data_IF_445010812626
#
_entry.id   IF_445010812626
#
_cell.length_a   1.000
_cell.length_b   1.000
_cell.length_c   1.000
_cell.angle_alpha   90.00
_cell.angle_beta   90.00
_cell.angle_gamma   90.00
#
_symmetry.space_group_name_H-M   'P 1'
#
loop_
_entity.id
_entity.type
_entity.pdbx_description
1 polymer ?
#
# COMPACT_ATOMS: atom_id res chain seq x y z
N UNK A 1 -6.72 12.46 -13.17
CA UNK A 1 -7.57 13.70 -12.93
C UNK A 1 -6.45 14.83 -14.12
N UNK A 2 -6.88 15.60 -14.59
CA UNK A 2 -6.30 16.42 -15.58
C UNK A 2 -5.24 17.47 -14.70
N UNK A 3 -4.55 17.97 -15.80
CA UNK A 3 -3.32 19.25 -15.19
C UNK A 3 -4.47 20.43 -15.71
N UNK A 4 -4.77 21.17 -14.48
CA UNK A 4 -5.26 22.30 -14.61
C UNK A 4 -4.85 23.45 -15.68
N UNK A 5 -5.52 23.69 -16.55
CA UNK A 5 -5.28 24.66 -17.47
C UNK A 5 -4.87 26.25 -17.16
N UNK A 6 -4.73 26.94 -18.52
CA UNK A 6 -3.98 28.25 -17.56
C UNK A 6 -5.43 29.21 -17.69
N UNK A 7 -5.11 30.28 -16.96
CA UNK A 7 -6.26 31.10 -17.33
C UNK A 7 -6.04 31.79 -18.37
N UNK A 8 -7.42 31.75 -19.04
CA UNK A 8 -7.36 31.94 -20.69
C UNK A 8 -7.25 31.21 -21.88
N UNK A 9 -7.20 29.52 -21.17
CA UNK A 9 -6.79 28.87 -22.22
C UNK A 9 -8.78 28.15 -21.92
N UNK A 10 -9.43 28.51 -23.56
CA UNK A 10 -10.44 27.88 -23.98
C UNK A 10 -11.29 26.59 -23.08
N UNK A 11 -10.42 25.86 -22.73
CA UNK A 11 -10.60 24.94 -22.39
C UNK A 11 -10.94 24.78 -20.48
N UNK A 12 -10.49 25.95 -20.05
CA UNK A 12 -10.47 26.11 -18.35
C UNK A 12 -11.96 25.54 -18.10
N UNK A 13 -13.01 26.23 -18.70
CA UNK A 13 -14.33 26.52 -18.03
C UNK A 13 -14.80 24.70 -18.48
N UNK A 14 -14.50 23.94 -19.29
CA UNK A 14 -14.95 22.78 -19.16
C UNK A 14 -14.34 21.85 -18.45
N UNK A 15 -12.92 22.33 -17.79
CA UNK A 15 -12.28 21.50 -16.91
C UNK A 15 -12.54 22.00 -15.49
N UNK A 16 -13.06 22.65 -15.43
CA UNK A 16 -13.69 23.35 -14.04
C UNK A 16 -14.84 22.72 -13.83
N UNK A 17 -15.54 22.58 -14.92
CA UNK A 17 -17.15 21.96 -14.36
C UNK A 17 -16.88 20.57 -14.24
N UNK A 18 -16.14 19.91 -14.85
CA UNK A 18 -15.22 18.28 -14.53
C UNK A 18 -15.15 18.35 -13.20
N UNK A 19 -14.13 19.43 -13.23
CA UNK A 19 -12.95 19.27 -11.65
C UNK A 19 -14.18 19.30 -10.34
N UNK A 20 -14.89 20.42 -10.62
CA UNK A 20 -16.17 20.40 -9.42
C UNK A 20 -17.28 19.24 -9.51
N UNK A 21 -17.19 18.42 -10.58
CA UNK A 21 -17.93 17.25 -10.48
C UNK A 21 -17.85 16.23 -9.57
N UNK A 22 -16.10 15.81 -10.25
CA UNK A 22 -15.34 14.54 -9.20
C UNK A 22 -15.20 15.34 -7.92
N UNK A 23 -15.22 16.45 -7.21
CA UNK A 23 -15.17 17.17 -5.82
C UNK A 23 -16.45 16.72 -5.47
N UNK A 24 -17.73 16.95 -5.74
CA UNK A 24 -18.76 16.77 -5.44
C UNK A 24 -18.72 14.97 -5.44
N UNK A 25 -18.61 14.06 -5.90
CA UNK A 25 -18.59 12.56 -6.29
C UNK A 25 -17.49 12.08 -5.18
N UNK A 26 -16.05 12.82 -5.13
CA UNK A 26 -15.47 12.59 -3.89
C UNK A 26 -16.02 13.23 -2.22
N UNK A 27 -16.81 14.55 -2.11
CA UNK A 27 -17.14 14.28 -1.21
C UNK A 27 -18.22 13.47 -0.75
N UNK A 28 -19.36 13.32 -1.95
CA UNK A 28 -20.44 12.71 -1.04
C UNK A 28 -19.87 10.95 -0.97
N UNK A 29 -18.49 10.27 -0.93
CA UNK A 29 -18.36 9.38 -1.39
C UNK A 29 -17.58 8.82 0.20
N UNK A 30 -17.24 10.35 0.95
CA UNK A 30 -16.66 10.49 1.95
C UNK A 30 -17.68 10.39 3.12
N UNK A 31 -16.64 9.83 4.77
CA UNK A 31 -17.72 10.25 5.42
C UNK A 31 -17.47 12.10 6.28
N UNK A 32 -18.51 12.32 6.97
CA UNK A 32 -18.46 13.49 6.88
C UNK A 32 -17.01 14.26 7.94
N UNK A 33 -16.37 13.47 8.81
CA UNK A 33 -15.32 13.45 9.73
C UNK A 33 -13.89 14.07 8.65
N UNK A 34 -13.92 12.83 7.43
CA UNK A 34 -13.16 12.83 6.05
C UNK A 34 -13.36 14.19 5.48
N UNK A 35 -14.50 14.20 4.74
CA UNK A 35 -14.59 15.65 3.99
C UNK A 35 -14.29 16.39 4.47
N UNK A 36 -14.79 17.04 5.79
CA UNK A 36 -14.48 18.61 6.40
C UNK A 36 -13.02 18.44 6.43
N UNK A 37 -11.76 18.02 6.42
CA UNK A 37 -10.57 17.81 6.02
C UNK A 37 -10.44 18.28 4.95
N UNK A 38 -10.77 18.34 4.29
CA UNK A 38 -10.70 18.52 2.40
C UNK A 38 -11.69 19.35 2.14
N UNK A 39 -12.26 20.30 2.83
CA UNK A 39 -13.15 21.21 2.67
C UNK A 39 -12.58 22.14 2.29
N UNK A 40 -11.56 22.70 2.27
CA UNK A 40 -10.67 23.99 1.65
C UNK A 40 -9.67 23.48 0.69
N UNK A 41 -9.99 22.43 0.28
CA UNK A 41 -8.71 22.37 -1.45
C UNK A 41 -9.18 22.84 -2.52
N UNK A 42 -8.62 23.29 -3.10
CA UNK A 42 -8.58 23.86 -4.48
C UNK A 42 -9.67 23.23 -5.68
N UNK A 43 -8.91 22.16 -5.45
CA UNK A 43 -8.91 20.93 -7.18
C UNK A 43 -9.62 19.43 -7.04
N UNK A 44 -10.22 18.93 -7.47
CA UNK A 44 -10.33 17.56 -7.22
C UNK A 44 -9.02 16.51 -6.68
N UNK A 45 -8.28 16.81 -7.26
CA UNK A 45 -6.69 16.50 -7.44
C UNK A 45 -6.08 16.70 -6.24
N UNK A 46 -6.35 17.92 -5.54
CA UNK A 46 -5.61 18.03 -4.08
C UNK A 46 -6.27 17.47 -3.22
N UNK A 47 -8.09 17.28 -3.45
CA UNK A 47 -8.82 16.42 -2.36
C UNK A 47 -7.97 14.77 -2.40
N UNK A 48 -7.88 14.11 -3.78
CA UNK A 48 -7.32 13.09 -4.01
C UNK A 48 -5.78 12.57 -3.41
N UNK A 49 -4.46 13.68 -3.49
CA UNK A 49 -3.71 13.28 -3.15
C UNK A 49 -4.37 13.66 -1.66
N UNK A 50 -4.28 14.32 -1.12
CA UNK A 50 -4.47 14.73 0.62
C UNK A 50 -5.17 13.43 0.99
N UNK A 51 -5.89 12.75 0.57
CA UNK A 51 -6.68 11.55 0.90
C UNK A 51 -5.70 10.30 1.03
N UNK A 52 -4.79 10.20 -0.17
CA UNK A 52 -3.93 9.60 -0.35
C UNK A 52 -2.98 9.42 0.08
N UNK A 53 -2.33 10.71 0.92
CA UNK A 53 -1.41 11.24 1.49
C UNK A 53 -1.45 10.48 3.44
N UNK A 54 -2.62 10.60 3.49
CA UNK A 54 -3.35 11.04 4.86
C UNK A 54 -3.93 9.28 4.99
N UNK A 55 -4.70 8.50 4.17
CA UNK A 55 -5.43 7.28 4.39
C UNK A 55 -4.80 6.30 3.17
N UNK A 56 -3.67 6.26 2.35
CA UNK A 56 -3.50 5.71 1.48
C UNK A 56 -2.30 4.76 2.47
N UNK A 57 -2.87 3.22 2.46
CA UNK A 57 -1.71 2.12 3.21
C UNK A 57 -0.67 2.05 2.83
N UNK A 58 -0.92 2.49 1.02
CA UNK A 58 0.40 2.09 0.18
C UNK A 58 1.66 3.32 0.76
N UNK A 59 2.24 2.66 1.72
CA UNK A 59 3.72 3.68 2.70
C UNK A 59 3.68 3.77 3.78
N UNK A 60 2.55 3.25 4.68
CA UNK A 60 2.35 3.17 5.89
C UNK A 60 3.75 2.68 6.57
N UNK A 61 4.56 3.17 6.78
CA UNK A 61 5.47 2.41 7.88
C UNK A 61 4.65 1.37 9.31
N UNK A 62 3.83 2.24 9.82
CA UNK A 62 3.26 1.56 10.79
C UNK A 62 2.26 -0.21 10.13
N UNK A 63 2.11 -0.14 9.27
CA UNK A 63 1.34 -1.37 8.53
C UNK A 63 2.59 -2.21 8.46
N UNK A 64 4.25 -2.07 7.53
CA UNK A 64 5.10 -2.79 7.53
C UNK A 64 5.40 -2.98 8.59
N UNK A 65 5.40 -2.11 9.61
CA UNK A 65 6.09 -2.70 11.04
C UNK A 65 5.02 -4.17 11.62
N UNK A 66 3.66 -3.60 11.35
CA UNK A 66 2.50 -4.93 11.93
C UNK A 66 3.08 -5.93 11.21
N UNK A 67 3.23 -5.91 9.92
CA UNK A 67 3.06 -7.50 9.17
C UNK A 67 4.27 -8.03 9.42
N UNK A 68 5.29 -7.24 9.53
CA UNK A 68 7.00 -7.67 9.86
C UNK A 68 6.87 -8.36 11.29
N UNK A 69 5.96 -7.76 12.79
CA UNK A 69 5.84 -8.25 13.90
C UNK A 69 5.11 -9.67 13.93
N UNK A 70 3.60 -9.83 12.82
CA UNK A 70 3.34 -11.00 12.74
C UNK A 70 4.36 -12.16 12.07
N UNK A 71 4.83 -11.56 11.24
CA UNK A 71 5.68 -12.80 10.19
C UNK A 71 6.50 -13.27 11.41
N UNK A 72 7.63 -12.30 12.31
CA UNK A 72 8.76 -13.10 13.27
C UNK A 72 7.52 -13.79 14.35
N UNK A 73 6.45 -13.85 14.66
CA UNK A 73 6.06 -13.88 15.85
C UNK A 73 5.58 -15.30 14.98
N UNK A 74 4.50 -15.37 13.83
CA UNK A 74 4.22 -16.56 13.51
C UNK A 74 5.77 -17.90 13.75
N UNK A 75 4.42 -19.23 14.26
CA UNK A 75 5.28 -19.66 14.37
C UNK A 75 4.42 -21.27 14.11
N UNK A 76 4.96 -22.33 13.67
CA UNK A 76 4.16 -23.74 13.09
C UNK A 76 3.50 -24.07 14.27
N UNK A 77 3.76 -24.35 15.37
CA UNK A 77 3.21 -24.65 16.37
C UNK A 77 2.11 -25.82 15.81
N UNK A 78 0.85 -25.99 16.47
CA UNK A 78 -0.17 -27.21 15.97
C UNK A 78 -0.57 -27.42 14.77
N UNK A 79 0.02 -26.42 13.74
CA UNK A 79 -0.39 -26.84 12.20
C UNK A 79 0.25 -27.28 11.20
N UNK A 80 0.04 -28.09 10.29
CA UNK A 80 0.80 -28.56 9.41
C UNK A 80 1.49 -27.69 8.62
N UNK A 81 3.05 -28.43 8.04
CA UNK A 81 3.77 -27.43 7.71
C UNK A 81 3.25 -26.49 6.22
N UNK A 82 2.24 -27.03 5.59
CA UNK A 82 1.47 -26.46 4.40
C UNK A 82 0.60 -25.28 4.89
N UNK A 83 -0.04 -25.60 6.31
CA UNK A 83 -0.87 -24.64 6.91
C UNK A 83 -0.05 -23.35 7.18
N UNK A 84 0.89 -24.10 7.80
CA UNK A 84 1.98 -22.61 8.30
C UNK A 84 2.91 -21.75 7.15
N UNK A 85 3.05 -22.82 5.92
CA UNK A 85 3.56 -21.87 4.77
C UNK A 85 2.50 -21.06 3.99
N UNK A 86 1.40 -21.76 3.69
CA UNK A 86 0.64 -20.66 3.48
C UNK A 86 -0.16 -19.35 4.22
N UNK A 87 0.11 -19.84 6.07
CA UNK A 87 -0.06 -18.41 6.66
C UNK A 87 1.57 -17.28 6.52
N UNK A 88 2.31 -17.84 5.94
CA UNK A 88 3.58 -16.65 5.71
C UNK A 88 3.40 -15.59 4.67
N UNK A 89 2.98 -17.45 3.73
CA UNK A 89 2.99 -16.62 1.79
C UNK A 89 1.91 -15.58 2.11
N UNK A 90 0.93 -15.41 2.90
CA UNK A 90 -0.31 -14.34 3.53
C UNK A 90 0.40 -13.00 3.54
N UNK A 91 1.00 -13.17 4.41
CA UNK A 91 1.61 -12.07 5.11
C UNK A 91 3.00 -11.17 4.71
N UNK A 92 3.43 -12.13 3.94
CA UNK A 92 4.52 -11.82 2.75
C UNK A 92 3.90 -10.87 1.65
N UNK A 93 2.92 -11.18 0.99
CA UNK A 93 2.46 -11.19 -0.18
C UNK A 93 1.44 -9.68 0.00
N UNK A 94 1.09 -9.31 1.45
CA UNK A 94 0.51 -8.69 2.29
C UNK A 94 1.74 -7.22 2.16
N UNK A 95 2.96 -7.74 3.01
CA UNK A 95 4.33 -7.15 3.04
C UNK A 95 4.56 -6.50 2.12
N UNK A 96 4.18 -7.01 0.89
CA UNK A 96 4.91 -6.69 -0.52
C UNK A 96 4.13 -5.53 -1.46
N UNK A 97 2.75 -5.78 -0.86
CA UNK A 97 1.57 -4.49 -1.35
C UNK A 97 1.95 -3.23 -0.21
N UNK A 98 2.42 -3.68 1.02
CA UNK A 98 3.18 -2.16 1.48
C UNK A 98 4.21 -1.76 1.43
N UNK A 99 5.25 -2.23 0.54
CA UNK A 99 6.76 -1.71 0.62
C UNK A 99 6.43 -2.30 -1.47
N UNK A 100 6.25 -0.83 -1.64
CA UNK A 100 6.30 -0.42 -3.37
C UNK A 100 7.94 0.01 -3.24
N UNK A 101 8.50 -0.72 -3.30
CA UNK A 101 10.37 -0.53 -3.74
C UNK A 101 10.16 -0.36 -5.30
N UNK A 102 10.65 0.90 -5.18
CA UNK A 102 11.54 1.43 -6.77
C UNK A 102 13.08 1.44 -6.96
N UNK A 103 12.44 0.24 -8.14
CA UNK A 103 13.72 0.33 -8.79
C UNK A 103 14.09 0.51 -9.98
N UNK A 104 15.48 0.93 -10.34
CA UNK A 104 16.06 1.72 -11.45
C UNK A 104 15.94 1.15 -12.82
N UNK A 105 16.63 -0.32 -12.49
CA UNK A 105 16.63 -1.47 -13.67
C UNK A 105 16.49 -2.64 -13.39
N UNK A 106 15.82 -3.20 -14.06
CA UNK A 106 15.80 -5.05 -14.05
C UNK A 106 16.40 -5.96 -12.98
N UNK A 107 17.91 -5.29 -13.20
CA UNK A 107 19.42 -6.25 -12.79
C UNK A 107 18.71 -5.91 -11.29
N UNK A 108 18.59 -4.65 -10.70
CA UNK A 108 18.83 -4.52 -9.28
C UNK A 108 17.18 -4.96 -8.76
N UNK A 109 16.72 -5.10 -9.59
CA UNK A 109 14.72 -5.82 -9.27
C UNK A 109 14.82 -7.26 -9.04
N UNK A 110 15.72 -7.83 -9.78
CA UNK A 110 16.02 -9.36 -9.81
C UNK A 110 16.98 -9.58 -7.85
N UNK A 111 17.91 -9.00 -7.61
CA UNK A 111 18.49 -9.24 -6.75
C UNK A 111 18.05 -8.65 -5.63
N UNK A 112 17.31 -7.61 -5.53
CA UNK A 112 16.38 -7.43 -4.42
C UNK A 112 15.21 -8.35 -4.15
N UNK A 113 15.16 -8.89 -5.30
CA UNK A 113 14.05 -10.52 -4.77
C UNK A 113 14.79 -11.11 -4.57
N UNK A 114 16.14 -11.76 -5.27
CA UNK A 114 16.68 -13.11 -4.30
C UNK A 114 17.09 -12.38 -3.06
N UNK A 115 17.22 -11.22 -2.60
CA UNK A 115 17.71 -11.14 -1.33
C UNK A 115 16.10 -11.22 -0.12
N UNK A 116 15.44 -11.21 -0.89
CA UNK A 116 13.74 -11.00 -0.22
C UNK A 116 13.48 -12.53 0.05
N UNK A 117 13.60 -13.40 -1.38
CA UNK A 117 12.99 -14.48 -0.96
C UNK A 117 14.42 -15.25 -0.05
N UNK A 118 15.72 -15.02 0.16
CA UNK A 118 16.42 -15.61 1.12
C UNK A 118 15.83 -15.05 2.52
N UNK A 119 15.45 -13.74 2.74
CA UNK A 119 14.90 -13.87 4.10
C UNK A 119 13.55 -14.47 4.97
N UNK A 120 12.43 -14.62 3.58
CA UNK A 120 11.51 -15.18 3.94
C UNK A 120 11.95 -16.75 3.98
N UNK A 121 12.92 -17.51 3.25
CA UNK A 121 13.39 -19.16 3.90
C UNK A 121 13.67 -18.24 5.13
N UNK A 122 14.69 -17.87 5.79
CA UNK A 122 14.91 -17.49 7.17
C UNK A 122 13.81 -17.47 8.34
N UNK A 123 12.94 -16.48 7.82
CA UNK A 123 11.55 -16.45 8.82
C UNK A 123 10.75 -17.85 8.83
N UNK A 124 10.86 -18.17 7.42
CA UNK A 124 9.83 -20.05 7.38
C UNK A 124 10.56 -20.85 8.51
N UNK A 125 11.92 -21.07 8.53
CA UNK A 125 12.73 -22.01 9.14
C UNK A 125 13.25 -21.46 10.40
N UNK A 126 13.32 -20.17 11.38
CA UNK A 126 13.01 -19.74 12.59
C UNK A 126 11.58 -20.28 13.34
N UNK A 127 10.34 -20.22 12.51
CA UNK A 127 9.05 -20.46 12.95
C UNK A 127 9.15 -22.28 12.69
N UNK A 128 9.25 -22.82 12.17
CA UNK A 128 9.56 -24.15 12.21
C UNK A 128 9.59 -25.10 13.20
N UNK A 129 8.77 -26.46 13.67
CA UNK A 129 8.86 -26.86 14.87
C UNK A 129 10.11 -27.67 14.42
N UNK A 130 10.69 -27.76 15.93
CA UNK A 130 12.47 -28.15 15.78
C UNK A 130 12.59 -29.78 15.35
N UNK A 131 11.50 -30.21 15.53
CA UNK A 131 11.24 -31.70 15.34
C UNK A 131 11.25 -31.98 14.13
N UNK A 132 11.07 -31.43 13.15
CA UNK A 132 11.08 -31.24 11.63
C UNK A 132 12.67 -30.89 11.18
N UNK A 133 13.67 -30.27 11.51
CA UNK A 133 15.23 -29.93 11.15
C UNK A 133 16.05 -30.52 11.28
N UNK A 134 15.75 -32.23 12.04
CA UNK A 134 16.83 -32.51 12.17
C UNK A 134 17.22 -33.49 10.88
#
# INVERSE_FOLDING_TARGET
MGTRPKLGDPRFEAWDEEDSMIMAWLWNSMTPEISNTCMFLATSKDIWDAIQQTYSKARDAAQVYEVKVKTIAAKQGSKTVTEYANQLKALWQELDHYRVIKTKCPEDAAILKDFIEQDRVYDFLVGLNQNLIK
#
